data_IF_569113994028
#
_entry.id   IF_569113994028
#
_cell.length_a   1.000
_cell.length_b   1.000
_cell.length_c   1.000
_cell.angle_alpha   90.00
_cell.angle_beta   90.00
_cell.angle_gamma   90.00
#
_symmetry.space_group_name_H-M   'P 1'
#
loop_
_entity.id
_entity.type
_entity.pdbx_description
1 polymer ?
#
# COMPACT_ATOMS: atom_id res chain seq x y z
N UNK A 1 32.85 -9.18 15.96
CA UNK A 1 31.84 -8.77 14.68
C UNK A 1 30.29 -8.71 16.06
N UNK A 2 30.03 -7.38 16.27
CA UNK A 2 28.65 -6.73 16.67
C UNK A 2 27.54 -7.23 15.89
N UNK A 3 26.73 -7.85 15.86
CA UNK A 3 25.63 -8.28 14.82
C UNK A 3 24.84 -6.98 14.79
N UNK A 4 24.86 -6.39 13.71
CA UNK A 4 23.94 -5.38 13.64
C UNK A 4 22.42 -5.51 13.88
N UNK A 5 21.74 -4.89 15.25
CA UNK A 5 20.56 -5.59 15.56
C UNK A 5 19.66 -5.13 14.07
N UNK A 6 18.82 -5.96 14.01
CA UNK A 6 17.61 -5.61 12.48
C UNK A 6 16.83 -4.39 12.96
N UNK A 7 16.33 -3.29 12.13
CA UNK A 7 16.10 -2.45 12.14
C UNK A 7 14.78 -2.82 11.18
N UNK A 8 13.48 -1.95 11.83
CA UNK A 8 12.03 -1.29 11.22
C UNK A 8 12.27 -0.78 9.80
N UNK A 9 11.72 -1.00 8.79
CA UNK A 9 11.57 -0.16 7.56
C UNK A 9 9.89 0.53 7.71
N UNK A 10 10.00 1.57 7.41
CA UNK A 10 8.69 2.56 7.82
C UNK A 10 8.39 3.13 6.21
N UNK A 11 7.15 2.37 6.01
CA UNK A 11 6.31 3.86 4.98
C UNK A 11 5.26 4.64 5.44
N UNK A 12 5.14 5.64 4.69
CA UNK A 12 3.94 6.31 4.95
C UNK A 12 3.41 6.15 3.75
N UNK A 13 1.58 5.47 3.95
CA UNK A 13 0.95 5.86 2.97
C UNK A 13 0.06 6.63 2.78
N UNK A 14 0.50 7.57 1.72
CA UNK A 14 -0.36 8.78 1.82
C UNK A 14 -1.81 8.63 1.14
N UNK A 15 -2.56 9.73 1.42
CA UNK A 15 -3.82 9.81 0.46
C UNK A 15 -4.03 11.38 0.56
N UNK A 16 -5.46 11.86 0.23
CA UNK A 16 -5.72 13.67 0.27
C UNK A 16 -6.01 13.62 1.66
N UNK A 17 -6.88 13.48 2.45
CA UNK A 17 -7.33 13.92 3.62
C UNK A 17 -7.11 12.78 5.18
N UNK A 18 -6.54 11.33 4.37
CA UNK A 18 -6.20 10.56 5.46
C UNK A 18 -6.98 9.12 5.12
N UNK A 19 -6.38 8.51 5.60
CA UNK A 19 -7.30 6.87 5.68
C UNK A 19 -8.31 6.51 6.12
N UNK A 20 -8.85 7.35 7.16
CA UNK A 20 -10.25 7.30 7.46
C UNK A 20 -11.18 7.44 6.58
N UNK A 21 -12.14 6.94 6.06
CA UNK A 21 -12.78 7.17 4.99
C UNK A 21 -13.69 8.97 5.20
N UNK A 22 -13.66 9.18 6.50
CA UNK A 22 -14.41 10.54 6.81
C UNK A 22 -13.20 11.75 7.29
N UNK A 23 -12.01 11.39 7.04
CA UNK A 23 -11.19 12.21 7.36
C UNK A 23 -11.50 13.55 6.95
N UNK A 24 -12.25 13.30 5.93
CA UNK A 24 -12.04 15.57 4.95
C UNK A 24 -13.18 15.91 5.82
N UNK A 25 -13.94 15.31 7.43
CA UNK A 25 -14.91 15.93 7.86
C UNK A 25 -14.14 16.53 9.39
N UNK A 26 -13.03 15.62 9.48
CA UNK A 26 -12.44 16.18 10.90
C UNK A 26 -12.46 17.79 10.90
N UNK A 27 -12.34 18.49 12.37
CA UNK A 27 -12.19 19.79 11.88
C UNK A 27 -10.87 20.27 11.41
N UNK A 28 -10.00 18.88 11.25
CA UNK A 28 -8.10 19.56 11.57
C UNK A 28 -7.62 19.00 10.13
N UNK A 29 -8.47 18.38 9.86
CA UNK A 29 -7.93 17.62 8.09
C UNK A 29 -8.06 18.81 6.97
N UNK A 30 -7.08 18.54 5.96
CA UNK A 30 -7.36 19.84 5.09
C UNK A 30 -8.39 19.17 3.69
N UNK A 31 -9.83 19.65 3.63
CA UNK A 31 -10.59 19.55 3.03
C UNK A 31 -10.07 19.28 1.64
N UNK A 32 -9.33 20.69 1.19
CA UNK A 32 -9.22 20.68 -0.01
C UNK A 32 -7.84 19.82 -0.85
N UNK A 33 -7.01 19.16 0.36
CA UNK A 33 -6.02 17.99 -0.20
C UNK A 33 -5.89 17.45 -1.48
N UNK A 34 -7.05 16.89 -2.13
CA UNK A 34 -7.00 15.88 -3.15
C UNK A 34 -6.56 16.64 -4.34
N UNK A 35 -6.36 17.77 -4.10
CA UNK A 35 -5.62 18.39 -5.30
C UNK A 35 -4.60 19.82 -5.55
N UNK A 36 -4.24 19.29 -3.97
CA UNK A 36 -3.38 20.77 -3.01
C UNK A 36 -1.89 20.06 -3.03
N UNK A 37 -1.15 20.22 -4.00
CA UNK A 37 0.56 19.58 -4.69
C UNK A 37 1.37 20.42 -3.23
N UNK A 38 1.11 21.77 -2.50
CA UNK A 38 1.91 22.08 -1.48
C UNK A 38 1.49 20.84 0.09
N UNK A 39 -0.14 20.59 0.11
CA UNK A 39 0.08 20.14 1.27
C UNK A 39 1.16 18.30 1.16
N UNK A 40 0.69 17.67 0.24
CA UNK A 40 1.51 16.36 0.02
C UNK A 40 3.03 16.93 -0.24
N UNK A 41 3.68 18.03 -0.65
CA UNK A 41 5.05 18.50 -0.07
C UNK A 41 5.09 18.12 1.19
N UNK A 42 4.33 19.28 1.99
CA UNK A 42 4.59 18.91 3.26
C UNK A 42 4.80 17.43 4.04
N UNK A 43 3.62 16.72 3.77
CA UNK A 43 3.68 15.41 3.89
C UNK A 43 4.51 14.59 3.96
N UNK A 44 5.27 14.55 2.60
CA UNK A 44 6.20 14.11 2.31
C UNK A 44 7.87 14.47 2.72
N UNK A 45 8.04 15.64 3.38
CA UNK A 45 8.76 16.39 3.47
C UNK A 45 8.94 15.96 5.72
N UNK A 46 7.44 15.86 6.31
CA UNK A 46 7.68 15.30 7.41
C UNK A 46 8.04 14.06 7.18
N UNK A 47 7.82 13.29 6.45
CA UNK A 47 7.99 11.71 6.29
C UNK A 47 9.30 11.77 6.51
N UNK A 48 10.05 11.96 5.31
CA UNK A 48 11.76 12.18 5.17
C UNK A 48 12.49 12.81 6.36
N UNK A 49 11.85 13.68 6.86
CA UNK A 49 12.42 14.17 8.43
C UNK A 49 12.04 13.62 9.38
N UNK A 50 11.10 12.34 9.83
CA UNK A 50 10.99 11.36 10.45
C UNK A 50 11.86 10.18 9.88
N UNK A 51 12.58 10.02 9.07
CA UNK A 51 13.55 9.21 8.51
C UNK A 51 12.73 8.14 8.14
N UNK A 52 11.63 8.12 7.35
CA UNK A 52 10.86 7.30 6.72
C UNK A 52 11.51 6.81 5.48
N UNK A 53 11.53 5.16 5.48
CA UNK A 53 12.09 4.56 3.96
C UNK A 53 11.46 5.07 2.71
N UNK A 54 9.84 5.03 2.80
CA UNK A 54 9.16 6.01 1.38
C UNK A 54 7.63 6.39 1.54
N UNK A 55 7.68 7.08 0.65
CA UNK A 55 6.25 7.16 0.59
C UNK A 55 4.97 6.28 -0.08
N UNK A 56 4.15 6.03 0.08
CA UNK A 56 3.74 4.78 -0.94
C UNK A 56 2.00 5.56 -1.03
N UNK A 57 1.65 5.84 -2.47
CA UNK A 57 0.40 6.39 -3.01
C UNK A 57 0.21 5.42 -3.92
N UNK A 58 -1.23 4.79 -3.46
CA UNK A 58 -2.15 3.82 -4.03
C UNK A 58 -2.77 4.44 -5.69
N UNK A 59 -3.35 3.75 -6.52
CA UNK A 59 -3.97 4.84 -7.24
C UNK A 59 -5.12 2.92 -7.64
N UNK A 60 -6.34 3.71 -7.74
CA UNK A 60 -7.24 3.28 -8.69
C UNK A 60 -7.70 4.40 -10.05
N UNK A 61 -7.45 3.65 -11.33
CA UNK A 61 -7.85 4.46 -12.40
C UNK A 61 -9.53 5.20 -12.75
N UNK A 62 -10.13 5.26 -11.82
CA UNK A 62 -11.71 5.52 -12.04
C UNK A 62 -12.04 6.36 -10.58
N UNK A 63 -13.36 6.12 -10.63
CA UNK A 63 -14.25 6.64 -9.73
C UNK A 63 -14.25 5.27 -8.40
N UNK A 64 -14.41 4.94 -6.98
CA UNK A 64 -14.27 4.23 -6.33
C UNK A 64 -15.74 3.80 -5.43
N UNK A 65 -17.21 4.68 -6.19
CA UNK A 65 -17.90 4.34 -5.69
C UNK A 65 -18.90 4.81 -6.86
N UNK A 66 -20.14 4.24 -7.51
CA UNK A 66 -20.56 4.06 -8.71
C UNK A 66 -22.08 5.29 -8.36
N UNK A 67 -22.35 5.33 -6.99
CA UNK A 67 -23.31 6.25 -6.27
C UNK A 67 -22.22 7.16 -5.97
N UNK A 68 -23.15 8.85 -7.14
CA UNK A 68 -22.49 10.23 -6.76
C UNK A 68 -22.66 10.93 -5.24
N UNK A 69 -23.41 10.14 -4.79
CA UNK A 69 -24.46 11.05 -3.87
C UNK A 69 -22.96 10.15 -2.25
N UNK A 70 -22.89 8.70 -2.44
CA UNK A 70 -21.69 7.90 -1.44
C UNK A 70 -20.48 8.78 -2.10
N UNK A 71 -19.81 8.50 -3.29
CA UNK A 71 -18.87 9.21 -3.87
C UNK A 71 -18.49 10.56 -3.31
N UNK A 72 -19.33 11.46 -3.39
CA UNK A 72 -19.00 13.12 -2.69
C UNK A 72 -18.67 13.33 -1.28
N UNK A 73 -19.18 11.90 -0.44
CA UNK A 73 -19.04 11.80 1.05
C UNK A 73 -18.15 11.41 1.56
N UNK A 74 -16.71 10.90 0.70
CA UNK A 74 -15.52 10.29 0.98
C UNK A 74 -14.11 11.49 1.22
N UNK A 75 -13.34 10.58 1.35
CA UNK A 75 -12.07 11.10 1.36
C UNK A 75 -11.24 10.33 -0.17
N UNK A 76 -11.94 9.58 -0.54
CA UNK A 76 -11.20 8.74 -1.75
C UNK A 76 -11.41 9.02 -2.88
N UNK A 77 -11.99 10.16 -3.34
CA UNK A 77 -12.40 10.53 -5.31
C UNK A 77 -11.71 11.41 -5.85
N UNK A 78 -11.39 12.33 -4.90
CA UNK A 78 -10.43 13.39 -5.49
C UNK A 78 -9.06 13.22 -5.20
N UNK A 79 -8.19 13.06 -5.88
CA UNK A 79 -6.46 13.05 -5.79
C UNK A 79 -5.77 13.10 -7.21
N UNK A 80 -4.46 13.09 -7.14
CA UNK A 80 -3.55 13.70 -8.10
C UNK A 80 -3.51 11.93 -8.47
N UNK A 81 -3.50 11.63 -10.10
CA UNK A 81 -2.54 10.62 -10.44
C UNK A 81 -1.25 10.25 -10.05
N UNK A 82 -0.98 9.34 -9.26
CA UNK A 82 0.55 9.11 -8.37
C UNK A 82 1.89 9.11 -9.26
N UNK A 83 1.91 9.05 -10.12
CA UNK A 83 3.33 9.01 -10.71
C UNK A 83 3.50 10.44 -11.04
N UNK A 84 3.10 11.45 -11.74
CA UNK A 84 3.06 12.84 -11.76
C UNK A 84 3.05 13.42 -10.36
N UNK A 85 2.55 12.89 -9.43
CA UNK A 85 2.60 13.60 -8.00
C UNK A 85 3.75 13.49 -7.49
N UNK A 86 3.81 11.62 -7.94
CA UNK A 86 5.86 11.31 -7.31
C UNK A 86 6.95 12.44 -8.10
N UNK A 87 6.37 12.59 -9.03
CA UNK A 87 7.48 12.84 -9.98
C UNK A 87 8.14 14.45 -9.77
N UNK A 88 6.29 15.58 -9.19
CA UNK A 88 6.83 16.69 -8.51
C UNK A 88 7.57 16.24 -7.23
N UNK A 89 7.13 15.30 -6.19
CA UNK A 89 7.52 15.73 -4.48
C UNK A 89 9.05 14.55 -4.98
N UNK A 90 9.80 14.53 -6.01
CA UNK A 90 11.03 13.94 -6.27
C UNK A 90 11.96 15.37 -6.21
N UNK A 91 11.48 16.12 -6.71
CA UNK A 91 12.43 17.62 -6.66
C UNK A 91 12.17 18.32 -5.40
N UNK A 92 11.46 17.88 -4.26
CA UNK A 92 11.23 18.49 -2.91
C UNK A 92 11.86 17.77 -1.86
N UNK A 93 12.15 16.55 -2.23
CA UNK A 93 12.72 15.63 -1.37
C UNK A 93 13.91 14.76 -1.67
N UNK A 94 14.65 14.40 -1.05
CA UNK A 94 16.40 14.23 -1.35
C UNK A 94 16.53 12.49 -0.71
N UNK A 95 16.24 11.93 -0.21
CA UNK A 95 15.92 10.44 0.69
C UNK A 95 14.66 9.49 0.42
N UNK A 96 13.78 10.25 0.30
CA UNK A 96 12.12 9.23 0.39
C UNK A 96 11.85 8.64 -0.20
N UNK A 97 12.27 7.11 -0.02
CA UNK A 97 11.62 6.24 -1.48
C UNK A 97 10.05 6.77 -1.74
N UNK A 98 9.73 6.55 -3.25
CA UNK A 98 8.65 6.65 -3.45
C UNK A 98 7.85 6.01 -4.72
N UNK A 99 6.82 5.19 -3.86
CA UNK A 99 6.59 4.45 -4.57
C UNK A 99 4.98 4.10 -5.06
N UNK A 100 4.58 4.16 -6.15
CA UNK A 100 3.24 4.06 -7.35
C UNK A 100 2.49 3.16 -7.27
N UNK A 101 1.60 3.38 -6.92
CA UNK A 101 1.02 2.32 -7.72
C UNK A 101 0.74 1.88 -9.10
N UNK A 102 0.62 1.08 -10.00
CA UNK A 102 0.24 1.68 -11.31
C UNK A 102 -0.30 -0.21 -11.98
N UNK A 103 -1.42 -0.02 -13.09
CA UNK A 103 -1.69 -1.17 -13.16
C UNK A 103 -1.50 -2.00 -13.93
N UNK A 104 -1.08 -2.92 -14.13
CA UNK A 104 -0.21 -3.83 -15.37
C UNK A 104 -1.86 -4.06 -16.37
N UNK A 105 -3.23 -4.25 -15.75
CA UNK A 105 -3.93 -4.42 -16.64
C UNK A 105 -4.68 -3.53 -17.65
N UNK A 106 -4.02 -1.81 -17.35
CA UNK A 106 -4.71 -1.14 -18.22
C UNK A 106 -3.87 -0.41 -18.98
N UNK A 107 -2.50 -0.73 -19.04
CA UNK A 107 -1.42 -0.12 -19.25
C UNK A 107 -0.63 -0.86 -20.62
N UNK A 108 0.34 -0.61 -21.02
CA UNK A 108 1.56 -1.23 -21.77
C UNK A 108 2.93 -1.34 -21.09
N UNK A 109 3.71 -2.39 -21.08
CA UNK A 109 4.87 -2.89 -20.24
C UNK A 109 5.70 -1.62 -20.69
N UNK A 110 6.26 -1.29 -21.74
CA UNK A 110 7.54 -0.75 -22.29
C UNK A 110 6.76 0.73 -21.77
N UNK A 111 5.70 1.16 -21.94
CA UNK A 111 5.58 2.51 -21.29
C UNK A 111 5.50 2.41 -19.94
N UNK A 112 4.68 1.78 -19.08
CA UNK A 112 5.29 1.71 -17.33
C UNK A 112 6.49 1.66 -17.29
N UNK A 113 7.52 0.33 -17.95
CA UNK A 113 9.24 0.75 -17.68
C UNK A 113 9.86 2.22 -18.14
N UNK A 114 9.28 2.68 -18.74
CA UNK A 114 10.37 4.11 -19.26
C UNK A 114 9.85 5.11 -18.27
N UNK A 115 8.52 4.91 -17.84
CA UNK A 115 7.65 5.89 -16.90
C UNK A 115 8.44 6.07 -15.21
N UNK A 116 8.61 4.79 -14.65
CA UNK A 116 8.91 4.55 -13.57
C UNK A 116 10.59 4.56 -13.68
N UNK A 117 11.55 4.35 -15.02
CA UNK A 117 12.66 4.34 -15.11
C UNK A 117 13.37 5.89 -15.08
N UNK A 118 12.37 6.69 -15.71
CA UNK A 118 12.12 8.12 -15.83
C UNK A 118 12.09 8.81 -14.02
N UNK A 119 11.07 8.78 -13.63
CA UNK A 119 10.89 8.85 -12.07
C UNK A 119 12.17 8.71 -11.20
N UNK A 120 12.74 7.32 -11.54
CA UNK A 120 14.04 6.99 -10.76
C UNK A 120 15.03 7.59 -10.71
N UNK A 121 15.27 8.34 -12.44
CA UNK A 121 16.25 9.20 -13.07
C UNK A 121 16.20 10.01 -11.97
N UNK A 122 14.66 11.21 -12.11
CA UNK A 122 14.45 12.23 -11.28
C UNK A 122 14.82 12.54 -9.93
N UNK A 123 14.44 11.51 -9.05
CA UNK A 123 15.01 10.91 -7.59
C UNK A 123 15.94 10.84 -7.56
N UNK A 124 17.01 9.94 -8.23
CA UNK A 124 18.68 10.03 -8.20
C UNK A 124 18.21 8.34 -7.18
N UNK A 125 17.23 7.20 -8.19
CA UNK A 125 17.19 6.35 -7.51
C UNK A 125 16.38 5.76 -5.92
N UNK A 126 15.10 6.48 -6.07
CA UNK A 126 14.38 6.57 -5.38
C UNK A 126 12.90 6.02 -5.53
N UNK A 127 12.64 5.68 -7.26
CA UNK A 127 11.20 5.30 -7.60
C UNK A 127 11.36 3.67 -7.32
N UNK A 128 9.83 3.22 -6.90
CA UNK A 128 9.33 1.93 -6.79
C UNK A 128 7.62 1.95 -7.33
N UNK A 129 7.29 0.45 -7.79
CA UNK A 129 6.48 0.43 -8.35
C UNK A 129 5.77 -0.90 -7.54
N UNK A 130 4.04 -0.25 -7.20
CA UNK A 130 3.81 -1.20 -7.11
C UNK A 130 2.70 -1.85 -7.82
N UNK A 131 3.04 -3.30 -7.95
CA UNK A 131 2.37 -4.00 -9.20
C UNK A 131 0.56 -4.28 -8.93
N UNK A 132 -0.45 -4.10 -9.30
CA UNK A 132 -1.68 -4.25 -9.29
C UNK A 132 -1.99 -4.89 -10.52
N UNK A 133 -3.37 -5.58 -10.29
CA UNK A 133 -3.66 -6.75 -11.21
C UNK A 133 -5.20 -5.60 -11.33
N UNK A 134 -5.35 -4.25 -10.85
CA UNK A 134 -6.93 -4.00 -10.85
C UNK A 134 -7.97 -5.38 -10.44
N UNK A 135 -8.91 -5.08 -9.69
CA UNK A 135 -10.27 -5.82 -9.61
C UNK A 135 -11.65 -5.26 -9.45
N UNK A 136 -11.77 -3.90 -9.99
CA UNK A 136 -12.83 -3.27 -10.17
C UNK A 136 -13.35 -3.40 -11.20
N UNK A 137 -14.74 -4.09 -11.56
CA UNK A 137 -15.62 -3.16 -12.27
C UNK A 137 -16.13 -2.12 -12.73
N UNK A 138 -15.84 -1.06 -11.71
CA UNK A 138 -16.11 0.49 -12.07
C UNK A 138 -14.86 1.11 -12.60
N UNK A 139 -13.61 0.54 -12.40
CA UNK A 139 -12.52 0.90 -13.10
C UNK A 139 -12.27 0.54 -13.82
N UNK A 140 -12.88 -0.76 -14.37
CA UNK A 140 -12.62 -1.65 -15.64
C UNK A 140 -13.32 -0.44 -17.13
N UNK A 141 -14.82 -0.60 -16.21
CA UNK A 141 -15.26 0.61 -17.42
C UNK A 141 -14.83 1.99 -18.37
N UNK A 142 -14.17 2.19 -17.65
CA UNK A 142 -12.87 3.16 -18.00
C UNK A 142 -12.15 2.70 -19.44
N UNK A 143 -11.46 1.88 -19.47
CA UNK A 143 -11.34 0.80 -20.30
C UNK A 143 -11.21 0.39 -21.46
N UNK A 144 -11.38 0.97 -23.19
CA UNK A 144 -12.03 0.13 -24.07
C UNK A 144 -12.29 -0.94 -24.56
N UNK A 145 -12.11 -2.08 -23.66
CA UNK A 145 -11.73 -3.14 -24.84
C UNK A 145 -11.78 -4.65 -24.08
N UNK A 146 -11.86 -4.60 -22.91
CA UNK A 146 -11.69 -5.98 -22.18
C UNK A 146 -12.51 -6.25 -20.59
N UNK A 147 -12.98 -5.06 -20.17
CA UNK A 147 -13.99 -4.87 -18.81
C UNK A 147 -12.82 -5.69 -17.78
N UNK A 148 -13.24 -6.16 -16.86
CA UNK A 148 -12.67 -6.84 -15.91
C UNK A 148 -11.96 -8.30 -15.92
N UNK A 149 -11.60 -8.77 -16.56
CA UNK A 149 -10.21 -9.78 -17.05
C UNK A 149 -10.84 -10.89 -15.99
N UNK A 150 -10.90 -12.27 -16.29
CA UNK A 150 -11.13 -13.80 -14.96
C UNK A 150 -9.88 -13.12 -14.15
N UNK A 151 -10.02 -13.60 -12.95
CA UNK A 151 -9.13 -13.64 -12.00
C UNK A 151 -7.63 -14.25 -12.28
N UNK A 152 -7.63 -15.46 -12.90
CA UNK A 152 -6.00 -16.16 -13.14
C UNK A 152 -5.80 -15.69 -14.77
N UNK A 153 -6.62 -15.17 -15.31
CA UNK A 153 -6.15 -14.60 -16.77
C UNK A 153 -5.29 -13.23 -15.97
N UNK A 154 -6.10 -12.08 -15.03
CA UNK A 154 -5.18 -11.28 -14.71
C UNK A 154 -3.87 -11.81 -14.04
N UNK A 155 -3.24 -12.64 -13.29
CA UNK A 155 -2.69 -12.81 -12.89
C UNK A 155 -1.57 -13.61 -14.05
N UNK A 156 -2.05 -14.48 -15.16
CA UNK A 156 -1.17 -14.87 -15.95
C UNK A 156 -0.53 -13.79 -16.98
N UNK A 157 -1.57 -12.61 -17.43
CA UNK A 157 -0.95 -11.23 -17.73
C UNK A 157 0.30 -10.18 -17.28
N UNK A 158 0.02 -10.61 -15.39
CA UNK A 158 1.14 -9.85 -14.71
C UNK A 158 2.47 -10.61 -14.54
N UNK A 159 2.04 -11.50 -14.41
CA UNK A 159 4.10 -12.63 -14.23
C UNK A 159 4.30 -12.13 -15.62
N UNK A 160 3.54 -12.40 -16.83
CA UNK A 160 4.39 -11.72 -18.17
C UNK A 160 4.73 -10.54 -17.89
N UNK A 161 3.82 -9.47 -17.80
CA UNK A 161 4.19 -8.28 -18.00
C UNK A 161 5.64 -7.75 -17.07
N UNK A 162 5.66 -8.37 -15.71
CA UNK A 162 6.31 -7.67 -14.37
C UNK A 162 7.91 -8.71 -15.09
N UNK A 163 8.27 -9.64 -16.06
CA UNK A 163 9.23 -10.07 -16.65
C UNK A 163 9.67 -9.04 -17.67
N UNK A 164 8.98 -8.38 -18.46
CA UNK A 164 8.83 -7.93 -19.93
C UNK A 164 9.73 -6.52 -19.32
N UNK A 165 8.83 -6.12 -18.11
CA UNK A 165 9.36 -4.61 -17.46
C UNK A 165 10.45 -4.77 -16.86
N UNK A 166 10.55 -6.11 -15.72
CA UNK A 166 12.35 -6.14 -15.63
C UNK A 166 13.27 -6.36 -16.13
N UNK A 167 12.82 -7.16 -17.21
CA UNK A 167 14.13 -7.59 -18.71
C UNK A 167 13.81 -5.88 -19.03
N UNK A 168 13.23 -5.15 -19.35
CA UNK A 168 13.81 -3.71 -19.99
C UNK A 168 14.51 -2.59 -18.72
N UNK A 169 14.45 -2.83 -17.70
CA UNK A 169 15.07 -2.14 -16.81
C UNK A 169 16.58 -2.41 -17.10
N UNK A 170 16.69 -3.68 -16.74
CA UNK A 170 17.92 -4.70 -16.77
C UNK A 170 18.82 -4.55 -17.98
N UNK A 171 18.17 -4.46 -19.10
CA UNK A 171 19.07 -4.02 -20.42
C UNK A 171 18.88 -5.21 -20.93
N UNK A 172 18.18 -6.19 -20.74
CA UNK A 172 18.34 -7.63 -21.24
C UNK A 172 17.61 -7.66 -22.59
N UNK A 173 16.72 -6.94 -23.11
CA UNK A 173 16.34 -6.70 -24.39
C UNK A 173 16.81 -5.86 -25.11
N UNK A 174 17.43 -6.25 -26.25
CA UNK A 174 18.55 -5.88 -26.68
C UNK A 174 17.82 -5.54 -28.30
N UNK A 175 17.35 -4.86 -28.94
CA UNK A 175 16.47 -5.20 -29.78
C UNK A 175 17.69 -5.03 -30.99
N UNK A 176 18.96 -4.01 -30.92
CA UNK A 176 20.05 -3.91 -31.72
C UNK A 176 21.00 -5.33 -32.46
N UNK A 177 20.90 -5.92 -31.10
CA UNK A 177 21.93 -7.03 -30.91
C UNK A 177 21.03 -8.50 -30.39
N UNK A 178 19.96 -8.54 -29.90
CA UNK A 178 18.89 -9.88 -29.37
C UNK A 178 17.95 -9.42 -29.78
N UNK A 179 16.69 -10.76 -29.86
CA UNK A 179 15.70 -10.68 -29.97
C UNK A 179 14.53 -9.83 -28.84
N UNK A 180 13.71 -9.42 -29.44
CA UNK A 180 13.01 -8.31 -28.46
C UNK A 180 11.69 -9.33 -27.90
N UNK A 181 11.10 -9.08 -26.58
CA UNK A 181 9.90 -9.81 -25.97
C UNK A 181 8.79 -10.53 -27.07
N UNK A 182 8.29 -11.66 -26.94
CA UNK A 182 7.50 -11.56 -28.17
C UNK A 182 6.67 -12.80 -27.06
N UNK A 183 5.43 -12.39 -26.36
CA UNK A 183 5.22 -13.65 -25.79
C UNK A 183 3.51 -13.59 -25.71
N UNK A 184 2.79 -14.23 -25.19
CA UNK A 184 1.21 -14.43 -25.15
C UNK A 184 0.85 -13.21 -24.89
N UNK A 185 1.24 -12.20 -24.68
CA UNK A 185 0.00 -11.59 -23.85
C UNK A 185 0.98 -9.84 -24.99
N UNK A 186 2.45 -9.66 -24.83
CA UNK A 186 2.75 -8.75 -24.94
C UNK A 186 3.69 -8.61 -25.97
N UNK A 187 4.27 -8.17 -27.24
CA UNK A 187 5.46 -8.22 -28.11
C UNK A 187 6.11 -6.25 -27.95
N UNK A 188 7.33 -6.77 -27.05
CA UNK A 188 7.90 -5.58 -27.23
C UNK A 188 9.27 -5.59 -28.19
N UNK A 189 9.17 -4.80 -28.99
CA UNK A 189 10.63 -4.76 -29.75
C UNK A 189 12.11 -4.38 -29.43
N UNK A 190 12.32 -3.06 -28.97
CA UNK A 190 13.53 -2.33 -29.11
C UNK A 190 13.45 -2.38 -27.52
N UNK A 191 14.93 -1.91 -26.81
CA UNK A 191 15.18 -1.42 -25.85
C UNK A 191 14.84 0.14 -24.83
N UNK A 192 15.00 -0.14 -23.81
CA UNK A 192 13.90 1.39 -23.23
C UNK A 192 15.01 2.23 -24.02
N UNK A 193 15.23 3.72 -24.13
CA UNK A 193 15.64 4.98 -24.50
C UNK A 193 15.93 5.66 -23.26
N UNK A 194 16.80 4.93 -22.10
CA UNK A 194 17.18 5.62 -20.96
C UNK A 194 18.18 4.72 -20.62
N UNK A 195 19.04 5.13 -19.65
CA UNK A 195 20.24 4.50 -18.98
C UNK A 195 19.42 3.80 -17.61
N UNK A 196 20.57 2.85 -17.51
CA UNK A 196 20.01 2.11 -16.36
C UNK A 196 20.11 3.18 -14.98
N UNK A 197 18.97 2.14 -14.14
CA UNK A 197 18.16 2.85 -12.94
C UNK A 197 20.03 3.09 -11.91
N UNK A 198 19.91 4.22 -11.23
CA UNK A 198 21.02 4.62 -10.50
C UNK A 198 20.89 3.55 -9.40
N UNK A 199 20.11 3.05 -8.94
CA UNK A 199 20.14 1.89 -7.94
C UNK A 199 19.31 0.56 -8.55
N UNK A 200 19.80 0.26 -9.61
CA UNK A 200 19.80 -1.01 -10.39
C UNK A 200 18.52 -1.18 -11.07
N UNK A 201 17.03 -0.85 -10.63
CA UNK A 201 15.91 -1.30 -11.07
C UNK A 201 14.86 -0.63 -10.04
N UNK A 202 14.54 0.35 -10.20
CA UNK A 202 13.15 0.56 -9.45
C UNK A 202 12.42 -0.80 -8.25
N UNK A 203 12.33 -0.20 -7.02
CA UNK A 203 11.45 -1.05 -6.26
C UNK A 203 10.49 -1.86 -6.84
N UNK A 204 10.27 -2.80 -6.43
CA UNK A 204 8.56 -3.82 -6.82
C UNK A 204 8.10 -3.89 -5.67
N UNK A 205 7.11 -3.27 -5.51
CA UNK A 205 6.08 -3.38 -4.48
C UNK A 205 4.93 -4.46 -4.59
N UNK A 206 4.14 -5.33 -3.88
CA UNK A 206 2.83 -6.17 -4.23
C UNK A 206 1.78 -6.10 -3.06
N UNK A 207 0.95 -6.04 -3.26
CA UNK A 207 -0.29 -6.26 -1.95
C UNK A 207 -1.38 -7.71 -2.56
N UNK A 208 -0.57 -8.48 -3.08
CA UNK A 208 -1.72 -9.52 -3.34
C UNK A 208 -1.50 -10.63 -1.92
N UNK A 209 -2.21 -11.32 -1.75
CA UNK A 209 -2.75 -11.78 -0.67
C UNK A 209 -3.05 -13.23 -1.01
N UNK A 210 -3.77 -13.29 -2.30
CA UNK A 210 -4.39 -15.11 -3.03
C UNK A 210 -2.77 -15.79 -2.74
N UNK A 211 -3.23 -17.00 -3.45
CA UNK A 211 -1.96 -17.80 -3.26
C UNK A 211 -1.49 -17.67 -4.23
N UNK A 212 -2.09 -17.29 -6.12
CA UNK A 212 -1.45 -16.91 -6.75
C UNK A 212 -0.95 -15.54 -6.93
N UNK A 213 -1.36 -14.80 -5.45
CA UNK A 213 -0.69 -13.16 -5.28
C UNK A 213 0.92 -13.56 -4.58
N UNK A 214 1.00 -14.44 -3.61
CA UNK A 214 1.65 -14.57 -2.68
C UNK A 214 3.06 -15.11 -3.61
N UNK A 215 2.44 -16.19 -4.65
CA UNK A 215 3.36 -16.87 -5.46
C UNK A 215 4.12 -15.86 -6.48
N UNK A 216 3.30 -15.03 -6.65
CA UNK A 216 4.07 -13.82 -8.09
C UNK A 216 4.88 -12.44 -7.05
N UNK A 217 4.72 -12.22 -6.02
CA UNK A 217 5.11 -11.36 -5.53
C UNK A 217 6.66 -12.30 -4.78
N UNK A 218 6.69 -13.51 -3.73
CA UNK A 218 7.80 -14.27 -4.18
C UNK A 218 8.34 -14.85 -5.16
N UNK A 219 8.21 -14.81 -6.04
CA UNK A 219 9.00 -14.03 -7.47
C UNK A 219 10.00 -13.24 -7.58
N UNK A 220 8.70 -12.15 -7.52
CA UNK A 220 9.12 -10.79 -7.94
C UNK A 220 9.15 -9.29 -7.30
N UNK A 221 8.59 -9.54 -6.09
CA UNK A 221 8.28 -8.32 -5.19
C UNK A 221 9.66 -7.96 -4.51
N UNK A 222 9.97 -7.18 -4.01
CA UNK A 222 11.09 -6.12 -2.98
C UNK A 222 10.69 -5.85 -1.98
N UNK A 223 9.04 -5.44 -2.13
CA UNK A 223 8.43 -5.02 -0.55
C UNK A 223 7.29 -5.33 -0.77
N UNK A 224 6.55 -6.20 0.63
CA UNK A 224 5.35 -6.81 0.49
C UNK A 224 3.94 -5.72 1.51
N UNK A 225 3.55 -5.73 0.96
CA UNK A 225 1.79 -4.61 1.92
C UNK A 225 1.26 -5.96 1.97
N UNK A 226 0.43 -5.96 3.01
CA UNK A 226 -0.46 -6.65 3.32
C UNK A 226 -1.59 -6.12 4.40
N UNK A 227 -2.62 -6.41 4.95
CA UNK A 227 -3.66 -6.59 5.59
C UNK A 227 -3.84 -8.06 6.45
N UNK A 228 -3.09 -7.68 7.78
CA UNK A 228 -3.22 -8.66 8.51
C UNK A 228 -3.77 -8.16 9.67
N UNK A 229 -4.91 -8.45 10.72
CA UNK A 229 -5.22 -7.84 11.53
C UNK A 229 -4.61 -7.73 12.91
N UNK A 230 -4.43 -9.81 12.96
CA UNK A 230 -3.89 -10.05 14.25
C UNK A 230 -2.41 -10.60 14.04
N UNK A 231 -1.54 -10.61 14.74
CA UNK A 231 -0.49 -11.69 14.70
C UNK A 231 -0.01 -12.68 14.54
N UNK A 232 -1.35 -13.86 14.60
CA UNK A 232 -1.38 -14.86 14.11
C UNK A 232 -1.36 -14.93 12.51
N UNK A 233 -2.61 -13.97 12.24
CA UNK A 233 -2.91 -13.77 10.62
C UNK A 233 -1.18 -13.13 9.82
N UNK A 234 -0.37 -12.58 10.89
CA UNK A 234 0.55 -11.86 9.96
C UNK A 234 1.95 -12.42 10.24
N UNK A 235 2.31 -13.38 10.98
CA UNK A 235 3.17 -14.72 11.60
C UNK A 235 2.90 -15.96 10.15
N UNK A 236 1.87 -16.07 9.84
CA UNK A 236 1.38 -17.07 9.26
C UNK A 236 1.64 -16.92 7.58
N UNK A 237 1.33 -15.27 7.17
CA UNK A 237 1.38 -15.10 5.74
C UNK A 237 2.93 -14.83 5.92
N UNK A 238 3.45 -14.18 6.84
CA UNK A 238 5.47 -13.99 7.08
C UNK A 238 5.86 -15.20 6.76
N UNK A 239 5.54 -16.37 7.37
CA UNK A 239 6.19 -17.49 7.43
C UNK A 239 5.65 -17.90 5.64
N UNK A 240 4.59 -18.46 5.79
CA UNK A 240 4.40 -18.95 4.26
C UNK A 240 5.04 -17.60 2.99
N UNK A 241 5.29 -16.73 2.82
CA UNK A 241 6.01 -15.82 1.84
C UNK A 241 7.29 -16.18 1.65
N UNK A 242 7.94 -15.93 2.97
CA UNK A 242 9.39 -16.06 3.06
C UNK A 242 9.66 -17.47 2.91
N UNK A 243 9.18 -19.12 3.26
CA UNK A 243 8.69 -19.93 2.99
C UNK A 243 9.06 -20.03 1.33
N UNK A 244 8.37 -19.71 0.16
CA UNK A 244 7.99 -19.84 -1.16
C UNK A 244 9.54 -19.21 -1.77
N UNK A 245 10.43 -18.05 -1.06
CA UNK A 245 11.43 -17.64 -1.78
C UNK A 245 12.42 -18.32 -2.54
N UNK A 246 12.62 -19.51 -1.24
CA UNK A 246 13.90 -20.80 -1.90
C UNK A 246 13.19 -21.22 -3.68
N UNK A 247 12.48 -21.51 -3.48
CA UNK A 247 11.70 -21.76 -5.02
C UNK A 247 11.99 -20.90 -6.32
N UNK A 248 12.23 -19.78 -6.10
CA UNK A 248 12.75 -18.75 -6.86
C UNK A 248 14.48 -18.12 -6.70
N UNK A 249 15.22 -19.23 -5.88
CA UNK A 249 16.25 -18.98 -5.46
C UNK A 249 16.76 -17.25 -4.96
N UNK A 250 15.60 -17.25 -3.85
CA UNK A 250 15.84 -15.45 -3.44
C UNK A 250 16.23 -15.99 -1.75
N UNK A 251 16.71 -15.65 -0.96
CA UNK A 251 16.78 -15.41 0.52
C UNK A 251 15.88 -14.57 1.26
N UNK A 252 15.37 -15.04 2.27
CA UNK A 252 14.70 -14.39 3.80
C UNK A 252 14.56 -13.08 3.09
N UNK A 253 15.69 -12.70 3.08
CA UNK A 253 16.06 -10.98 3.32
C UNK A 253 15.85 -10.43 2.28
N UNK A 254 15.47 -10.61 0.88
CA UNK A 254 15.56 -10.00 -0.58
C UNK A 254 14.00 -9.85 -0.24
N UNK A 255 12.85 -10.01 0.53
CA UNK A 255 11.87 -9.48 0.65
C UNK A 255 12.06 -8.63 1.64
N UNK A 256 10.98 -7.74 1.94
CA UNK A 256 10.50 -6.69 3.27
C UNK A 256 9.36 -7.03 3.39
N UNK A 257 8.45 -7.38 4.19
CA UNK A 257 6.98 -7.77 4.64
C UNK A 257 6.67 -6.51 5.62
N UNK A 258 6.06 -5.45 4.99
CA UNK A 258 5.16 -4.20 5.51
C UNK A 258 3.95 -4.48 6.06
N UNK A 259 3.15 -4.79 6.64
CA UNK A 259 1.91 -4.63 6.59
C UNK A 259 1.44 -3.50 6.95
N UNK A 260 -0.29 -3.24 6.88
CA UNK A 260 -0.36 -1.91 7.11
C UNK A 260 -0.99 -1.77 8.71
N UNK A 261 -0.58 -0.23 9.30
CA UNK A 261 -0.72 0.01 10.78
C UNK A 261 -1.93 1.14 10.63
N UNK A 262 -3.04 1.71 11.10
CA UNK A 262 -3.51 2.71 11.03
C UNK A 262 -3.55 2.87 12.69
N UNK A 263 -2.53 3.93 13.30
CA UNK A 263 -2.47 3.92 14.61
C UNK A 263 -2.93 5.36 14.85
N UNK A 264 -3.57 5.57 15.91
CA UNK A 264 -4.39 6.62 16.80
C UNK A 264 -3.62 6.69 18.23
N UNK A 265 -2.71 8.18 18.12
CA UNK A 265 -1.62 8.21 18.95
C UNK A 265 -2.04 9.79 20.07
N UNK A 266 -1.77 9.57 20.87
CA UNK A 266 -1.97 10.75 21.92
C UNK A 266 -0.63 10.46 23.07
N UNK A 267 -0.35 11.51 23.79
CA UNK A 267 0.27 11.52 24.82
C UNK A 267 -0.54 10.67 26.06
N UNK A 268 -1.52 10.20 26.19
CA UNK A 268 -2.60 9.52 27.48
C UNK A 268 -3.52 8.60 26.31
N UNK A 269 -3.56 7.35 26.83
CA UNK A 269 -4.56 6.45 26.36
C UNK A 269 -5.86 6.83 26.15
N UNK A 270 -6.35 7.92 27.34
CA UNK A 270 -7.82 8.47 27.29
C UNK A 270 -8.05 9.52 25.89
N UNK A 271 -7.42 10.14 25.39
CA UNK A 271 -6.81 11.04 24.40
C UNK A 271 -6.84 10.41 23.55
N UNK A 272 -6.49 9.21 23.45
CA UNK A 272 -6.44 8.71 22.02
C UNK A 272 -7.29 7.86 21.59
N UNK A 273 -8.05 7.38 22.76
CA UNK A 273 -9.65 6.81 22.66
C UNK A 273 -10.39 8.01 22.35
N UNK A 274 -10.69 9.24 23.07
CA UNK A 274 -11.05 9.58 22.33
C UNK A 274 -11.32 10.56 21.27
N UNK A 275 -9.77 10.37 20.44
CA UNK A 275 -9.80 10.96 19.21
C UNK A 275 -10.15 9.79 18.06
N UNK A 276 -10.15 8.40 19.11
CA UNK A 276 -10.15 7.68 17.64
C UNK A 276 -12.04 7.36 17.75
N UNK A 277 -12.72 7.83 18.58
CA UNK A 277 -14.02 7.90 18.53
C UNK A 277 -14.81 9.38 18.04
N UNK A 278 -13.76 10.74 18.08
CA UNK A 278 -14.10 11.49 17.59
C UNK A 278 -14.21 11.50 15.97
N UNK A 279 -13.46 10.25 15.53
CA UNK A 279 -13.36 10.01 14.23
C UNK A 279 -13.78 9.08 13.66
N UNK A 280 -14.72 8.49 14.77
CA UNK A 280 -15.68 7.55 14.58
C UNK A 280 -16.68 7.95 13.92
N UNK A 281 -17.39 8.81 14.96
CA UNK A 281 -18.45 9.74 14.73
C UNK A 281 -18.32 10.75 13.67
N UNK A 282 -17.61 10.25 12.67
CA UNK A 282 -17.55 11.36 11.42
C UNK A 282 -18.13 10.51 10.09
N UNK A 283 -18.40 9.33 10.59
CA UNK A 283 -18.73 8.52 9.47
C UNK A 283 -20.45 8.22 9.10
N UNK A 284 -20.75 8.39 8.17
CA UNK A 284 -22.24 8.79 7.35
C UNK A 284 -22.27 6.63 7.68
N UNK A 285 -23.83 6.68 8.46
CA UNK A 285 -23.81 5.16 7.67
C UNK A 285 -24.19 4.57 6.44
N UNK A 286 -24.64 5.40 5.67
CA UNK A 286 -24.55 5.33 4.13
C UNK A 286 -23.37 5.07 3.28
N UNK A 287 -22.37 5.88 3.77
CA UNK A 287 -21.07 6.10 3.60
C UNK A 287 -19.94 4.46 3.91
N UNK A 288 -20.45 4.40 5.35
CA UNK A 288 -19.81 2.68 5.90
C UNK A 288 -20.25 1.75 5.91
N UNK A 289 -21.63 1.67 5.10
CA UNK A 289 -22.65 0.58 4.31
C UNK A 289 -21.99 0.51 3.18
N UNK A 290 -21.87 1.44 2.17
CA UNK A 290 -21.61 1.28 0.69
C UNK A 290 -19.85 0.81 0.65
N UNK A 291 -19.01 1.32 1.35
CA UNK A 291 -17.72 1.02 1.62
C UNK A 291 -17.49 -1.00 2.08
N UNK A 292 -18.64 -1.33 2.72
CA UNK A 292 -18.56 -2.18 3.17
C UNK A 292 -19.13 -3.81 2.32
N UNK A 293 -20.16 -2.80 1.45
CA UNK A 293 -20.53 -3.52 0.49
C UNK A 293 -19.73 -3.67 -0.91
N UNK A 294 -19.10 -3.00 -1.11
CA UNK A 294 -18.26 -2.78 -2.18
C UNK A 294 -16.94 -4.00 -1.88
N UNK A 295 -16.27 -4.07 -0.41
CA UNK A 295 -15.65 -4.98 0.05
C UNK A 295 -16.16 -6.38 0.19
N UNK A 296 -17.61 -6.82 -0.04
CA UNK A 296 -18.08 -8.24 0.40
C UNK A 296 -18.47 -8.49 -0.83
N UNK A 297 -18.66 -7.56 -2.22
CA UNK A 297 -18.61 -7.71 -3.78
C UNK A 297 -20.25 -8.48 -3.46
N UNK A 298 -21.11 -7.59 -3.09
CA UNK A 298 -22.70 -7.38 -2.79
C UNK A 298 -22.87 -6.22 -3.17
N UNK A 299 -24.32 -5.68 -3.99
CA UNK A 299 -24.61 -4.78 -4.38
C UNK A 299 -25.23 -3.74 -3.46
N UNK A 300 -25.55 -4.26 -2.21
CA UNK A 300 -26.40 -3.20 -1.04
C UNK A 300 -26.50 -4.22 -0.35
N UNK A 301 -26.49 -4.02 0.66
CA UNK A 301 -26.24 -4.42 2.37
C UNK A 301 -27.54 -3.83 2.95
N UNK A 302 -27.89 -2.70 2.03
CA UNK A 302 -28.88 -1.94 3.42
C UNK A 302 -30.58 -3.02 2.99
N UNK A 303 -30.29 -3.84 2.29
CA UNK A 303 -31.03 -5.18 2.37
C UNK A 303 -31.53 -5.70 3.07
N UNK A 304 -30.71 -5.51 4.07
CA UNK A 304 -30.38 -6.63 5.36
C UNK A 304 -30.81 -5.68 6.82
N UNK A 305 -31.23 -5.85 7.73
CA UNK A 305 -31.15 -4.99 9.03
C UNK A 305 -29.44 -4.66 9.30
N UNK A 306 -29.26 -3.42 9.44
CA UNK A 306 -27.92 -3.03 9.08
C UNK A 306 -27.90 -3.01 10.78
N UNK A 307 -28.78 -3.51 11.58
CA UNK A 307 -28.18 -3.37 13.25
C UNK A 307 -28.51 -5.02 13.42
N UNK A 308 -28.52 -5.78 12.63
CA UNK A 308 -28.06 -7.23 12.38
C UNK A 308 -26.87 -7.74 12.29
N UNK A 309 -27.02 -9.19 12.24
CA UNK A 309 -25.26 -9.82 12.02
C UNK A 309 -25.47 -9.98 10.09
N UNK A 310 -23.72 -10.01 10.03
CA UNK A 310 -23.81 -10.17 8.41
C UNK A 310 -24.06 -11.54 7.65
N UNK A 311 -24.89 -11.33 6.41
CA UNK A 311 -25.58 -12.52 5.96
C UNK A 311 -24.60 -13.44 5.22
N UNK A 312 -24.89 -14.25 5.01
CA UNK A 312 -23.84 -15.66 4.56
C UNK A 312 -23.87 -14.95 3.35
N UNK A 313 -22.37 -15.16 2.62
CA UNK A 313 -22.27 -14.71 1.28
C UNK A 313 -21.37 -15.50 0.41
N UNK A 314 -21.70 -15.63 -0.97
CA UNK A 314 -21.03 -16.63 -1.96
C UNK A 314 -19.61 -15.52 -2.21
N UNK A 315 -18.61 -16.54 -2.51
CA UNK A 315 -17.45 -16.57 -3.21
C UNK A 315 -17.09 -15.48 -4.01
N UNK A 316 -15.76 -14.18 -3.89
CA UNK A 316 -16.14 -12.93 -4.71
C UNK A 316 -15.45 -13.66 -6.31
N UNK A 317 -15.59 -13.13 -7.46
CA UNK A 317 -14.51 -12.69 -8.32
C UNK A 317 -13.33 -11.41 -7.95
N UNK A 318 -13.69 -10.68 -7.54
CA UNK A 318 -13.33 -9.33 -7.40
C UNK A 318 -12.58 -9.50 -6.27
N UNK A 319 -12.45 -8.75 -5.04
CA UNK A 319 -11.37 -8.77 -3.87
C UNK A 319 -11.68 -9.88 -2.90
N UNK A 320 -11.11 -11.26 -3.48
CA UNK A 320 -11.38 -12.72 -2.68
C UNK A 320 -10.76 -12.30 -1.25
N UNK A 321 -9.64 -11.47 -1.48
CA UNK A 321 -8.82 -11.71 -0.24
C UNK A 321 -9.30 -10.96 0.92
N UNK A 322 -9.97 -9.88 0.55
CA UNK A 322 -10.64 -8.49 1.56
C UNK A 322 -11.59 -9.01 1.66
N UNK A 323 -12.74 -10.01 1.03
CA UNK A 323 -13.66 -10.18 1.38
C UNK A 323 -13.80 -11.27 2.55
N UNK A 324 -12.74 -12.45 2.73
CA UNK A 324 -12.72 -13.49 3.62
C UNK A 324 -12.21 -12.28 4.88
N UNK A 325 -11.24 -11.65 4.69
CA UNK A 325 -10.80 -10.69 5.54
C UNK A 325 -11.74 -10.60 6.81
N UNK A 326 -12.96 -9.33 5.82
CA UNK A 326 -14.18 -8.82 6.74
C UNK A 326 -15.40 -9.89 6.71
N UNK A 327 -15.58 -10.97 6.46
CA UNK A 327 -16.17 -12.03 7.03
C UNK A 327 -16.15 -12.98 8.83
N UNK A 328 -14.47 -13.02 8.09
CA UNK A 328 -13.97 -13.49 9.69
C UNK A 328 -14.05 -12.26 10.07
N UNK A 329 -13.90 -11.15 10.14
CA UNK A 329 -13.61 -9.80 11.41
C UNK A 329 -14.91 -9.98 11.72
N UNK A 330 -15.99 -10.42 11.10
CA UNK A 330 -17.27 -10.01 11.18
C UNK A 330 -17.95 -11.20 12.51
N UNK A 331 -17.32 -12.24 12.01
CA UNK A 331 -17.40 -13.41 12.90
C UNK A 331 -16.96 -13.71 14.27
N UNK A 332 -15.42 -13.10 14.13
CA UNK A 332 -14.48 -12.71 15.71
C UNK A 332 -15.47 -11.73 16.74
N UNK A 333 -15.83 -10.68 15.98
CA UNK A 333 -16.31 -9.96 16.90
C UNK A 333 -18.16 -9.58 17.29
N UNK A 334 -18.14 -10.72 16.64
CA UNK A 334 -19.87 -10.85 16.95
C UNK A 334 -20.65 -8.76 15.99
N UNK A 335 -20.00 -8.24 15.06
CA UNK A 335 -20.62 -7.50 15.05
C UNK A 335 -21.88 -6.95 14.21
N UNK A 336 -22.46 -5.80 14.63
CA UNK A 336 -23.76 -6.07 13.39
C UNK A 336 -23.09 -5.00 12.45
N UNK A 337 -23.59 -5.30 11.12
CA UNK A 337 -23.58 -4.65 9.92
C UNK A 337 -22.90 -2.98 10.31
N UNK A 338 -23.75 -2.05 10.63
CA UNK A 338 -23.37 -1.08 11.30
C UNK A 338 -21.93 -0.91 12.41
N UNK A 339 -21.87 -1.90 12.79
CA UNK A 339 -20.34 -1.78 13.32
C UNK A 339 -19.50 -2.32 13.10
N UNK A 340 -19.22 -3.16 12.64
CA UNK A 340 -18.65 -3.69 11.47
C UNK A 340 -18.24 -2.63 9.90
N UNK A 341 -19.37 -1.88 9.71
CA UNK A 341 -18.74 -0.81 8.71
C UNK A 341 -18.08 0.25 9.28
N UNK A 342 -18.40 0.52 10.60
CA UNK A 342 -17.70 1.95 11.11
C UNK A 342 -16.08 1.27 11.56
N UNK A 343 -15.89 0.13 11.95
CA UNK A 343 -14.52 -0.56 12.43
C UNK A 343 -14.01 -0.34 11.11
N UNK A 344 -14.07 -0.96 10.06
CA UNK A 344 -13.99 -1.48 8.69
C UNK A 344 -13.15 -0.33 7.98
N UNK A 345 -14.59 1.19 8.09
CA UNK A 345 -14.37 2.71 6.96
C UNK A 345 -13.42 3.22 8.55
N UNK A 346 -12.37 2.95 9.21
CA UNK A 346 -11.21 3.62 9.78
C UNK A 346 -9.81 3.30 9.27
N UNK A 347 -10.22 2.15 8.69
CA UNK A 347 -8.88 1.34 8.43
C UNK A 347 -8.62 0.48 7.45
N UNK A 348 -10.01 0.62 6.50
CA UNK A 348 -10.05 -0.46 5.82
C UNK A 348 -9.50 -1.92 5.48
N UNK A 349 -9.66 -2.44 7.14
CA UNK A 349 -9.58 -3.81 7.28
C UNK A 349 -8.16 -3.86 7.82
N UNK A 350 -7.01 -3.03 7.26
CA UNK A 350 -5.55 -2.66 8.58
C UNK A 350 -5.50 -3.10 9.56
N UNK A 351 -4.89 -3.31 10.30
CA UNK A 351 -4.66 -2.98 11.80
C UNK A 351 -4.40 -2.26 12.18
N UNK A 352 -5.41 -1.71 13.25
CA UNK A 352 -5.26 -0.53 14.08
C UNK A 352 -4.62 -0.48 15.47
N UNK A 353 -4.16 0.30 15.87
CA UNK A 353 -3.60 0.64 17.45
C UNK A 353 -3.95 2.02 17.58
N UNK A 354 -4.37 1.84 19.33
CA UNK A 354 -4.81 3.26 19.60
C UNK A 354 -3.99 3.31 20.84
N UNK A 355 -3.56 4.35 21.05
CA UNK A 355 -2.56 4.44 22.36
C UNK A 355 -1.59 5.59 22.82
N UNK A 356 -0.82 5.27 23.26
CA UNK A 356 1.00 6.05 23.94
C UNK A 356 1.51 5.65 23.04
N UNK A 357 2.55 6.60 22.54
CA UNK A 357 3.75 5.97 21.89
C UNK A 357 4.20 4.91 22.23
N UNK A 358 4.16 4.49 23.50
CA UNK A 358 4.79 3.18 24.20
C UNK A 358 4.26 2.40 23.73
N UNK A 359 3.10 1.76 23.90
CA UNK A 359 1.89 0.90 23.85
C UNK A 359 1.88 0.97 22.05
N UNK A 360 2.02 1.90 21.65
CA UNK A 360 2.10 1.86 20.04
C UNK A 360 3.99 0.98 19.84
N UNK A 361 4.80 1.29 20.12
CA UNK A 361 5.44 0.81 19.91
C UNK A 361 6.07 -0.56 20.73
N UNK A 362 5.25 -0.86 21.34
CA UNK A 362 5.22 -2.35 21.71
C UNK A 362 4.93 -3.24 21.18
N UNK A 363 3.48 -2.76 20.75
CA UNK A 363 2.64 -3.57 19.78
C UNK A 363 3.15 -3.73 18.40
N UNK A 364 4.44 -2.35 17.83
CA UNK A 364 4.98 -2.72 16.73
C UNK A 364 6.13 -2.97 16.51
N UNK A 365 6.71 -3.26 18.02
CA UNK A 365 7.78 -4.41 18.30
C UNK A 365 7.90 -6.02 18.36
N UNK A 366 6.89 -6.59 19.00
CA UNK A 366 6.42 -7.86 19.26
C UNK A 366 5.74 -8.48 18.16
N UNK A 367 5.33 -7.45 17.18
CA UNK A 367 4.84 -7.90 15.36
C UNK A 367 6.49 -8.08 14.94
N UNK A 368 7.87 -7.13 14.95
CA UNK A 368 8.86 -7.30 14.38
C UNK A 368 10.05 -8.45 14.92
N UNK A 369 10.08 -8.47 16.24
CA UNK A 369 10.69 -9.25 17.14
C UNK A 369 10.41 -10.74 16.71
N UNK A 370 8.89 -11.00 16.92
CA UNK A 370 8.03 -12.09 16.58
C UNK A 370 8.49 -12.68 15.45
N UNK A 371 9.02 -11.65 14.42
CA UNK A 371 9.06 -12.48 12.75
C UNK A 371 7.75 -12.53 11.86
N UNK A 372 6.85 -11.66 12.31
CA UNK A 372 5.14 -11.50 11.84
C UNK A 372 5.74 -9.74 11.02
N UNK A 373 6.79 -9.14 10.68
CA UNK A 373 6.72 -7.92 9.90
C UNK A 373 8.68 -7.92 9.88
N UNK A 374 8.67 -7.10 8.69
CA UNK A 374 9.95 -6.14 8.57
C UNK A 374 10.08 -5.21 8.86
N UNK A 375 8.58 -4.45 8.58
CA UNK A 375 8.52 -3.02 8.56
C UNK A 375 7.11 -2.90 8.93
N UNK A 376 6.42 -1.41 8.25
CA UNK A 376 5.17 -1.23 8.86
C UNK A 376 5.34 -0.24 7.78
N UNK A 377 3.51 0.15 7.00
CA UNK A 377 2.92 0.77 6.17
C UNK A 377 2.48 1.53 7.26
N UNK A 378 2.64 2.72 7.72
CA UNK A 378 1.84 3.96 8.62
C UNK A 378 0.83 4.30 7.66
N UNK A 379 -0.54 4.55 8.29
CA UNK A 379 -1.74 4.57 7.59
C UNK A 379 -2.34 5.81 8.49
N UNK A 380 -2.05 7.32 8.47
CA UNK A 380 -2.30 8.12 8.98
C UNK A 380 -4.13 8.36 8.86
N UNK A 381 -4.90 8.34 10.22
CA UNK A 381 -5.99 8.50 9.71
C UNK A 381 -6.69 9.18 9.26
N UNK A 382 -5.95 10.87 9.41
CA UNK A 382 -6.27 11.95 8.75
C UNK A 382 -4.85 13.04 8.99
N UNK A 383 -4.88 13.65 7.95
CA UNK A 383 -3.90 14.62 7.54
C UNK A 383 -3.67 15.90 7.89
N UNK A 384 -2.85 16.73 8.24
CA UNK A 384 -1.13 16.09 8.05
C UNK A 384 -1.42 15.31 9.57
N UNK A 385 -2.41 15.81 10.93
CA UNK A 385 -2.23 15.34 12.01
C UNK A 385 -1.76 14.09 12.68
N UNK A 386 -2.21 13.24 12.03
CA UNK A 386 -1.78 11.86 12.69
C UNK A 386 -0.69 11.12 11.91
N UNK A 387 -0.06 11.91 10.87
CA UNK A 387 1.21 11.59 10.69
C UNK A 387 1.98 12.48 11.16
N UNK A 388 2.08 13.81 11.74
CA UNK A 388 2.66 14.84 12.61
C UNK A 388 3.23 13.97 14.04
N UNK A 389 1.79 13.82 14.51
CA UNK A 389 1.90 12.71 15.82
C UNK A 389 2.73 11.34 16.28
N UNK A 390 2.56 10.62 15.00
CA UNK A 390 3.41 9.84 14.62
C UNK A 390 4.73 9.72 14.28
N UNK A 391 5.33 11.02 14.09
CA UNK A 391 6.75 11.40 13.65
C UNK A 391 7.00 11.85 14.76
N UNK A 392 6.16 12.18 15.92
CA UNK A 392 6.92 13.35 16.19
C UNK A 392 6.77 12.65 18.35
N UNK A 393 5.60 11.73 18.13
CA UNK A 393 6.51 11.09 19.08
C UNK A 393 6.20 9.19 19.23
N UNK A 394 6.10 8.79 18.05
CA UNK A 394 6.33 7.08 18.08
C UNK A 394 7.45 7.07 17.23
N UNK A 395 8.15 7.75 16.65
CA UNK A 395 9.73 7.46 15.54
C UNK A 395 10.68 7.75 16.34
N UNK A 396 10.78 8.63 17.76
CA UNK A 396 11.78 8.59 18.63
C UNK A 396 11.59 7.27 19.89
N UNK A 397 10.67 7.29 20.20
CA UNK A 397 10.18 5.83 20.99
C UNK A 397 10.92 4.46 20.32
N UNK A 398 10.81 4.40 19.18
CA UNK A 398 11.20 3.63 18.20
C UNK A 398 13.00 3.61 18.29
N UNK A 399 13.28 4.47 17.49
CA UNK A 399 15.04 5.23 18.01
C UNK A 399 15.23 4.89 19.48
N UNK A 400 14.38 5.69 20.22
CA UNK A 400 15.81 4.70 21.66
C UNK A 400 15.33 3.43 21.83
N UNK A 401 14.46 2.92 21.52
CA UNK A 401 14.80 1.53 21.53
C UNK A 401 15.38 0.74 20.60
N UNK A 402 16.24 1.71 19.65
CA UNK A 402 17.40 1.21 18.65
C UNK A 402 16.27 0.00 17.90
N UNK A 403 15.31 0.51 17.51
CA UNK A 403 14.42 -0.17 16.31
C UNK A 403 14.43 0.34 14.88
N UNK A 404 14.56 1.23 15.10
CA UNK A 404 14.52 2.36 14.05
C UNK A 404 15.35 3.24 13.82
N UNK A 405 16.13 3.23 12.42
CA UNK A 405 17.12 4.15 12.38
C UNK A 405 17.13 5.71 12.99
N UNK A 406 18.64 6.34 12.98
CA UNK A 406 18.28 8.00 13.35
C UNK A 406 18.33 8.80 12.47
N UNK A 407 19.22 8.01 11.63
CA UNK A 407 19.36 9.26 10.29
C UNK A 407 19.38 8.25 9.01
N UNK A 408 19.60 8.77 7.62
CA UNK A 408 19.88 7.61 5.96
C UNK A 408 20.81 7.36 6.14
N UNK A 409 21.31 6.32 5.67
CA UNK A 409 23.12 5.38 5.65
C UNK A 409 23.00 5.66 4.25
N UNK A 410 21.92 5.54 3.40
CA UNK A 410 22.27 5.95 2.03
C UNK A 410 21.48 6.80 0.93
N UNK A 411 21.44 6.77 -0.41
CA UNK A 411 20.73 7.52 -0.77
C UNK A 411 19.43 7.25 -1.91
N UNK A 412 19.45 5.80 -2.35
CA UNK A 412 18.27 5.09 -2.55
C UNK A 412 17.78 4.47 -1.82
N UNK A 413 16.15 4.49 -2.29
CA UNK A 413 15.29 3.32 -1.84
C UNK A 413 15.73 1.83 -1.60
N UNK A 414 16.64 1.52 -2.68
CA UNK A 414 16.92 -0.28 -2.02
C UNK A 414 18.31 0.14 -0.49
N UNK A 415 18.69 0.92 -1.02
CA UNK A 415 20.04 1.29 0.16
C UNK A 415 18.99 1.31 1.59
N UNK A 416 18.05 2.52 1.70
CA UNK A 416 17.02 2.73 2.72
C UNK A 416 16.24 0.88 3.00
N UNK A 417 15.57 -0.09 2.31
CA UNK A 417 15.10 -1.28 2.72
C UNK A 417 16.89 -2.25 3.29
N UNK A 418 17.57 -1.65 2.71
CA UNK A 418 18.85 -3.23 2.84
C UNK A 418 18.83 -3.84 2.11
N UNK A 419 18.44 -3.79 0.54
CA UNK A 419 18.22 -4.68 -0.54
C UNK A 419 19.59 -4.50 -1.31
N UNK A 420 19.98 -5.88 -1.84
CA UNK A 420 21.12 -6.08 -2.87
C UNK A 420 20.49 -5.17 -3.89
N UNK A 421 21.74 -4.57 -4.70
CA UNK A 421 21.35 -4.05 -5.90
C UNK A 421 21.32 -5.32 -7.22
N UNK A 422 20.20 -4.87 -8.08
CA UNK A 422 19.95 -5.96 -9.08
C UNK A 422 21.47 -5.85 -9.72
N UNK A 423 22.27 -7.18 -11.03
CA UNK A 423 23.24 -7.13 -11.71
C UNK A 423 22.46 -6.52 -12.96
#
# INVERSE_FOLDING_TARGET
MTAHRRQMKLGAFLWATGHHIAAWRHPKAHVTAGVDIEHYIQLARTAEAAKFDMIFCEDAAGVREADINIASQTSRSIGFEPISLLSALATQTSRIGLVSTASTSYTEPYGLARTFLSLDHLSGGRAGWNLVTSASHIEAANFGATGLRPHADRYERAREFAAVVTALWQGKLDGVSGPGHDGRSFSVRDPLDLPRSPQGAPVMVQAGASDEGRDLAAQTADVVFTAAQTYEEAKAFYDDLKGRLATYGREPDDIKIMPGVAPVVAATEAEATAKYEELQELIPDDVGVALLSSYLSISDLWRYPIDGPLPELPASEGMQSRQALVIEQSRRGNLSIRQLARHFAGARGHWRVVGTPAQIADELEARFEGGAADGFNVMPSYFPGELDAFAVLVVPELQRRGLFRTDYEGSTLRDHLGMKRPM
#
